data_IF_588850117170
#
_entry.id   IF_588850117170
#
_cell.length_a   1.000
_cell.length_b   1.000
_cell.length_c   1.000
_cell.angle_alpha   90.00
_cell.angle_beta   90.00
_cell.angle_gamma   90.00
#
_symmetry.space_group_name_H-M   'P 1'
#
loop_
_entity.id
_entity.type
_entity.pdbx_description
1 polymer ?
#
# COMPACT_ATOMS: atom_id res chain seq x y z
N UNK A 1 35.60 -22.26 -11.29
CA UNK A 1 34.96 -21.31 -10.96
C UNK A 1 33.21 -21.29 -11.01
N UNK A 2 32.66 -22.12 -10.22
CA UNK A 2 31.27 -22.04 -10.35
C UNK A 2 30.44 -21.93 -8.39
N UNK A 3 31.41 -21.78 -7.44
CA UNK A 3 31.06 -21.32 -6.75
C UNK A 3 30.53 -19.97 -5.76
N UNK A 4 30.45 -19.36 -6.65
CA UNK A 4 29.91 -17.56 -6.34
C UNK A 4 28.48 -16.92 -6.51
N UNK A 5 27.90 -17.92 -7.62
CA UNK A 5 26.59 -17.66 -7.85
C UNK A 5 25.76 -17.95 -7.00
N UNK A 6 26.14 -19.33 -6.20
CA UNK A 6 24.59 -19.97 -5.65
C UNK A 6 24.34 -19.19 -4.13
N UNK A 7 25.39 -18.08 -3.88
CA UNK A 7 25.72 -17.77 -2.18
C UNK A 7 24.57 -16.44 -2.27
N UNK A 8 24.19 -16.07 -3.41
CA UNK A 8 23.14 -14.85 -3.28
C UNK A 8 21.72 -15.28 -3.54
N UNK A 9 21.55 -15.99 -4.09
CA UNK A 9 19.80 -16.93 -4.01
C UNK A 9 19.37 -17.39 -3.03
N UNK A 10 20.39 -17.48 -1.75
CA UNK A 10 19.39 -17.65 -0.16
C UNK A 10 19.63 -16.75 0.49
N UNK A 11 18.99 -15.57 0.00
CA UNK A 11 17.95 -14.15 0.88
C UNK A 11 16.71 -14.65 1.58
N UNK A 12 16.81 -15.70 2.55
CA UNK A 12 15.61 -16.03 3.11
C UNK A 12 14.44 -15.41 3.09
N UNK A 13 13.49 -15.51 2.23
CA UNK A 13 12.43 -14.85 2.58
C UNK A 13 11.99 -15.17 4.28
N UNK A 14 11.99 -14.07 4.92
CA UNK A 14 11.37 -13.88 5.64
C UNK A 14 10.26 -14.57 5.53
N UNK A 15 9.66 -15.89 6.60
CA UNK A 15 8.34 -16.56 6.44
C UNK A 15 7.64 -14.71 7.01
N UNK A 16 6.81 -14.45 6.55
CA UNK A 16 6.17 -12.72 6.76
C UNK A 16 5.26 -12.72 8.23
N UNK A 17 6.31 -11.93 9.15
CA UNK A 17 5.99 -12.15 10.58
C UNK A 17 4.37 -11.73 10.19
N UNK A 18 3.73 -12.48 10.94
CA UNK A 18 2.29 -12.58 10.91
C UNK A 18 1.75 -11.20 11.78
N UNK A 19 1.33 -9.78 11.18
CA UNK A 19 1.34 -8.97 11.70
C UNK A 19 -0.11 -8.62 12.50
N UNK A 20 -0.02 -9.22 13.65
CA UNK A 20 -0.61 -9.26 14.98
C UNK A 20 -2.03 -8.14 14.77
N UNK A 21 -1.33 -6.97 14.47
CA UNK A 21 -2.59 -5.90 14.41
C UNK A 21 -3.46 -5.92 13.25
N UNK A 22 -2.93 -6.43 11.96
CA UNK A 22 -4.35 -6.44 11.25
C UNK A 22 -5.21 -7.48 11.45
N UNK A 23 -4.68 -9.18 11.81
CA UNK A 23 -5.41 -10.20 12.22
C UNK A 23 -6.28 -9.38 13.56
N UNK A 24 -6.19 -8.58 14.65
CA UNK A 24 -6.76 -7.98 16.09
C UNK A 24 -8.33 -7.15 14.91
N UNK A 25 -7.43 -6.38 13.94
CA UNK A 25 -8.19 -5.34 13.24
C UNK A 25 -9.07 -5.94 12.52
N UNK A 26 -8.86 -6.90 11.69
CA UNK A 26 -9.53 -8.01 10.77
C UNK A 26 -10.96 -8.67 11.76
N UNK A 27 -10.20 -9.51 13.28
CA UNK A 27 -11.50 -9.80 13.64
C UNK A 27 -12.54 -8.88 14.33
N UNK A 28 -11.98 -7.39 14.91
CA UNK A 28 -12.89 -6.54 15.35
C UNK A 28 -13.92 -6.22 14.00
N UNK A 29 -13.82 -6.01 12.93
CA UNK A 29 -14.12 -5.36 12.16
C UNK A 29 -15.33 -6.58 11.42
N UNK A 30 -14.76 -8.11 11.24
CA UNK A 30 -15.44 -8.74 11.17
C UNK A 30 -16.88 -9.32 12.36
N UNK A 31 -16.46 -9.08 13.56
CA UNK A 31 -17.60 -9.65 14.28
C UNK A 31 -18.56 -7.96 14.99
N UNK A 32 -17.90 -6.97 14.60
CA UNK A 32 -18.62 -5.61 14.67
C UNK A 32 -19.78 -6.06 13.36
N UNK A 33 -19.18 -6.02 12.26
CA UNK A 33 -19.74 -6.34 11.20
C UNK A 33 -21.39 -7.21 11.30
N UNK A 34 -20.75 -8.63 11.36
CA UNK A 34 -21.90 -9.03 12.04
C UNK A 34 -22.50 -8.92 12.91
N UNK A 35 -22.22 -9.00 14.15
CA UNK A 35 -23.48 -8.17 15.03
C UNK A 35 -23.72 -6.82 14.60
N UNK A 36 -23.55 -5.83 13.67
CA UNK A 36 -24.37 -5.01 12.91
C UNK A 36 -25.53 -5.45 12.43
N UNK A 37 -25.18 -6.52 11.72
CA UNK A 37 -26.02 -7.04 10.39
C UNK A 37 -27.18 -7.50 11.29
N UNK A 38 -27.06 -8.43 12.16
CA UNK A 38 -27.83 -8.95 13.28
C UNK A 38 -28.92 -7.95 13.91
N UNK A 39 -28.41 -7.34 15.07
CA UNK A 39 -29.03 -5.85 15.26
C UNK A 39 -29.80 -5.34 14.36
N UNK A 40 -29.60 -5.28 13.01
CA UNK A 40 -30.03 -3.89 12.53
C UNK A 40 -30.96 -5.18 11.33
N UNK A 41 -31.70 -5.59 11.17
CA UNK A 41 -32.59 -6.38 9.86
C UNK A 41 -33.80 -5.77 9.89
N UNK A 42 -34.02 -4.28 10.55
CA UNK A 42 -34.65 -3.82 10.09
C UNK A 42 -35.02 -3.32 8.89
N UNK A 43 -36.10 -3.22 8.22
CA UNK A 43 -36.58 -3.12 6.69
C UNK A 43 -36.27 -1.08 6.54
N UNK A 44 -35.65 -0.36 6.05
CA UNK A 44 -35.53 1.10 5.45
C UNK A 44 -35.90 0.90 3.78
N UNK A 45 -36.97 1.98 3.63
CA UNK A 45 -36.98 2.33 1.81
C UNK A 45 -35.93 3.40 1.48
N UNK A 46 -35.11 3.18 0.77
CA UNK A 46 -34.34 4.31 0.57
C UNK A 46 -34.97 5.45 -0.63
N UNK A 47 -34.88 6.51 -0.34
CA UNK A 47 -35.33 7.27 -1.42
C UNK A 47 -34.38 8.59 -2.22
N UNK A 48 -34.16 8.06 -3.00
CA UNK A 48 -33.13 9.05 -3.95
C UNK A 48 -33.24 9.30 -5.52
N UNK A 49 -33.50 10.68 -5.53
CA UNK A 49 -33.54 11.17 -6.82
C UNK A 49 -34.83 11.01 -7.79
N UNK A 50 -35.89 10.90 -7.08
CA UNK A 50 -37.15 10.82 -7.10
C UNK A 50 -37.38 9.18 -7.70
N UNK A 51 -36.15 8.19 -7.13
CA UNK A 51 -36.58 6.80 -7.13
C UNK A 51 -36.41 6.48 -5.77
N UNK A 52 -37.32 5.32 -5.81
CA UNK A 52 -38.02 4.57 -4.55
C UNK A 52 -37.34 3.21 -4.33
N UNK A 53 -36.65 2.79 -3.85
CA UNK A 53 -36.07 1.33 -3.52
C UNK A 53 -37.09 0.34 -2.82
N UNK A 54 -36.95 -0.76 -2.69
CA UNK A 54 -37.69 -2.21 -2.21
C UNK A 54 -36.82 -1.50 -0.79
N UNK A 55 -38.31 -2.44 0.07
CA UNK A 55 -37.72 -2.77 1.43
C UNK A 55 -36.25 -3.25 1.49
N UNK A 56 -35.42 -2.85 1.81
CA UNK A 56 -34.10 -3.35 2.11
C UNK A 56 -33.68 -3.34 3.34
N UNK A 57 -33.30 -4.29 4.39
CA UNK A 57 -32.24 -4.21 5.33
C UNK A 57 -31.53 -2.88 5.53
N UNK A 58 -31.38 -2.43 6.89
CA UNK A 58 -30.61 -0.97 6.97
C UNK A 58 -29.04 -1.10 6.66
N UNK A 59 -28.40 -2.67 6.82
CA UNK A 59 -27.16 -2.88 6.78
C UNK A 59 -26.22 -2.93 5.37
N UNK A 60 -28.14 -2.82 4.12
CA UNK A 60 -26.75 -3.22 2.94
C UNK A 60 -26.58 -2.07 2.28
N UNK A 61 -27.18 -0.76 2.38
CA UNK A 61 -26.83 0.32 2.14
C UNK A 61 -25.89 1.03 2.57
N UNK A 62 -25.70 0.65 4.07
CA UNK A 62 -24.65 0.68 5.11
C UNK A 62 -23.84 0.17 5.00
N UNK A 63 -23.10 -1.16 4.56
CA UNK A 63 -22.19 -1.81 3.69
C UNK A 63 -21.59 -1.15 2.77
N UNK A 64 -22.91 -1.04 1.66
CA UNK A 64 -22.48 -0.49 0.09
C UNK A 64 -21.46 0.59 0.48
N UNK A 65 -21.97 1.89 0.89
CA UNK A 65 -21.29 3.28 1.28
C UNK A 65 -19.86 2.90 2.28
N UNK A 66 -19.87 2.05 2.96
CA UNK A 66 -18.50 1.67 3.87
C UNK A 66 -17.43 1.18 2.68
N UNK A 67 -17.89 0.15 1.70
CA UNK A 67 -17.21 -0.48 0.60
C UNK A 67 -16.84 0.41 -0.41
N UNK A 68 -17.40 1.37 -0.76
CA UNK A 68 -17.09 2.42 -1.65
C UNK A 68 -15.83 3.31 -0.55
N UNK A 69 -16.16 3.70 0.24
CA UNK A 69 -15.63 4.71 1.28
C UNK A 69 -14.12 3.81 0.89
N UNK A 70 -14.07 2.87 1.71
CA UNK A 70 -13.14 1.57 1.57
C UNK A 70 -11.88 1.69 0.85
N UNK A 71 -12.50 1.31 -0.84
CA UNK A 71 -12.33 1.13 -1.74
C UNK A 71 -11.11 2.54 -2.67
N UNK A 72 -12.43 3.91 -2.11
CA UNK A 72 -11.90 5.12 -2.35
C UNK A 72 -10.06 5.02 -1.45
N UNK A 73 -10.09 4.81 -0.17
CA UNK A 73 -8.92 4.52 1.25
C UNK A 73 -8.43 4.35 0.00
N UNK A 74 -8.41 2.95 -0.41
CA UNK A 74 -7.19 1.44 -0.74
C UNK A 74 -7.01 2.22 -2.17
N UNK A 75 -7.30 2.83 -3.00
CA UNK A 75 -6.97 3.65 -3.86
C UNK A 75 -5.90 5.01 -3.56
N UNK A 76 -6.42 5.84 -2.80
CA UNK A 76 -5.11 6.27 -2.24
C UNK A 76 -4.59 6.46 -1.59
N UNK A 77 -4.20 5.21 -0.88
CA UNK A 77 -2.91 4.65 -0.43
C UNK A 77 -2.12 3.76 -1.43
N UNK A 78 -2.72 3.46 -2.47
CA UNK A 78 -2.06 2.70 -3.69
C UNK A 78 -1.02 3.69 -3.95
N UNK A 79 -2.47 5.12 -4.67
CA UNK A 79 -1.35 6.27 -4.96
C UNK A 79 -0.04 6.19 -4.78
N UNK A 80 -0.44 6.96 -3.10
CA UNK A 80 0.69 7.23 -2.54
C UNK A 80 2.08 6.32 -2.17
N UNK A 81 1.60 5.18 -2.23
CA UNK A 81 2.86 4.63 -2.32
C UNK A 81 4.00 4.12 -3.53
N UNK A 82 2.84 4.10 -4.79
CA UNK A 82 3.19 4.55 -5.67
C UNK A 82 4.39 5.03 -6.25
N UNK A 83 3.91 7.11 -5.72
CA UNK A 83 5.00 8.47 -5.81
C UNK A 83 5.79 7.96 -5.07
N UNK A 84 5.99 7.16 -4.33
CA UNK A 84 7.43 7.71 -3.20
C UNK A 84 8.19 6.31 -3.37
N UNK A 85 7.98 5.66 -4.23
CA UNK A 85 8.81 4.47 -5.02
C UNK A 85 9.46 5.03 -6.05
N UNK A 86 8.96 5.77 -7.07
CA UNK A 86 9.13 6.47 -7.82
C UNK A 86 10.40 7.62 -7.34
N UNK A 87 9.87 8.16 -6.62
CA UNK A 87 11.22 9.40 -5.91
C UNK A 87 12.14 8.65 -4.93
N UNK A 88 11.83 7.67 -4.62
CA UNK A 88 13.01 6.71 -4.32
C UNK A 88 14.09 6.62 -5.17
N UNK A 89 13.83 5.92 -6.13
CA UNK A 89 14.09 5.57 -7.34
C UNK A 89 14.95 6.23 -8.47
N UNK A 90 14.46 7.49 -8.66
CA UNK A 90 14.97 8.90 -8.84
C UNK A 90 16.24 9.30 -8.22
N UNK A 91 16.04 9.26 -6.95
CA UNK A 91 16.70 9.79 -5.63
C UNK A 91 18.32 8.94 -5.78
N UNK A 92 18.14 7.94 -5.83
CA UNK A 92 19.24 6.87 -5.87
C UNK A 92 19.95 7.00 -7.80
N UNK A 93 19.35 7.12 -8.51
CA UNK A 93 20.22 7.47 -10.26
C UNK A 93 20.94 8.72 -9.67
N UNK A 94 20.46 9.93 -8.56
CA UNK A 94 21.18 11.10 -8.94
C UNK A 94 21.85 10.89 -7.77
N UNK A 95 21.54 10.12 -6.93
CA UNK A 95 23.25 9.80 -6.02
C UNK A 95 24.02 9.16 -6.82
N UNK A 96 23.45 8.20 -7.41
CA UNK A 96 24.84 7.33 -8.09
C UNK A 96 25.93 8.30 -9.11
N UNK A 97 25.03 9.17 -9.81
CA UNK A 97 25.48 9.92 -10.25
C UNK A 97 26.68 11.10 -10.05
N UNK A 98 25.98 11.66 -8.84
CA UNK A 98 26.77 13.07 -7.93
C UNK A 98 28.24 11.88 -8.07
N UNK A 99 27.86 10.57 -7.17
CA UNK A 99 28.66 9.86 -6.55
C UNK A 99 29.92 9.82 -7.47
N UNK A 100 29.87 9.90 -8.88
CA UNK A 100 30.13 9.81 -10.41
C UNK A 100 31.03 10.70 -10.37
N UNK A 101 30.18 11.58 -10.39
CA UNK A 101 30.73 13.18 -10.77
C UNK A 101 32.09 13.55 -9.88
N UNK A 102 32.26 13.51 -8.40
CA UNK A 102 32.97 13.46 -7.62
C UNK A 102 34.13 12.65 -7.50
N UNK A 103 34.16 10.95 -7.93
CA UNK A 103 35.10 10.51 -8.52
C UNK A 103 35.52 10.91 -9.24
N UNK A 104 35.05 11.13 -10.27
CA UNK A 104 35.85 11.40 -11.69
C UNK A 104 36.73 12.89 -11.02
N UNK A 105 36.36 14.09 -10.83
CA UNK A 105 36.91 15.22 -9.94
C UNK A 105 37.88 14.88 -9.10
N UNK A 106 38.16 13.87 -8.54
CA UNK A 106 39.07 13.30 -7.42
C UNK A 106 40.11 12.48 -8.55
N UNK A 107 39.77 12.16 -9.75
CA UNK A 107 41.14 11.52 -10.33
C UNK A 107 41.12 12.51 -11.52
N UNK A 108 41.70 14.03 -11.69
CA UNK A 108 41.81 14.73 -12.30
C UNK A 108 43.02 14.78 -12.10
N UNK A 109 44.48 14.51 -12.96
CA UNK A 109 45.62 14.45 -12.85
C UNK A 109 46.42 15.63 -12.77
N UNK A 110 46.78 16.35 -11.92
CA UNK A 110 47.79 17.19 -11.20
C UNK A 110 48.65 17.42 -12.76
N UNK A 111 48.49 18.24 -13.59
CA UNK A 111 49.45 18.57 -14.63
C UNK A 111 50.03 19.69 -13.65
N UNK A 112 51.27 18.55 -13.65
CA UNK A 112 53.01 18.98 -12.89
C UNK A 112 52.99 20.12 -14.24
N UNK A 113 52.75 21.33 -13.49
CA UNK A 113 53.16 22.26 -14.50
C UNK A 113 55.04 22.52 -14.55
N UNK A 114 55.28 22.44 -15.95
CA UNK A 114 57.07 22.23 -16.00
C UNK A 114 57.72 23.81 -15.55
#
# INVERSE_FOLDING_TARGET
MAGSYKARLLRMSHPGMINWINLIALFLLTSFSLTFALANESKVRLFFLGFSSRELPLYMPMFVAFFVGFLGGLMALSFSRRKHKREIAYLRVENDRLSREVENLRNIPLQDDV
#
